data_IF_457916189538
#
_entry.id   IF_457916189538
#
_cell.length_a   1.000
_cell.length_b   1.000
_cell.length_c   1.000
_cell.angle_alpha   90.00
_cell.angle_beta   90.00
_cell.angle_gamma   90.00
#
_symmetry.space_group_name_H-M   'P 1'
#
loop_
_entity.id
_entity.type
_entity.pdbx_description
1 polymer ?
#
# COMPACT_ATOMS: atom_id res chain seq x y z
N UNK A 1 -68.36 -11.94 -17.40
CA UNK A 1 -67.70 -10.07 -16.76
C UNK A 1 -67.83 -11.05 -14.75
N UNK A 2 -66.51 -11.41 -14.65
CA UNK A 2 -65.40 -10.46 -14.66
C UNK A 2 -64.27 -11.52 -13.46
N UNK A 3 -63.13 -12.00 -14.31
CA UNK A 3 -62.43 -12.56 -13.84
C UNK A 3 -61.36 -12.43 -14.55
N UNK A 4 -60.90 -11.46 -15.43
CA UNK A 4 -59.86 -11.18 -16.54
C UNK A 4 -58.60 -10.35 -15.87
N UNK A 5 -58.96 -9.10 -14.79
CA UNK A 5 -58.14 -8.28 -14.48
C UNK A 5 -57.14 -8.50 -13.27
N UNK A 6 -56.99 -9.64 -12.98
CA UNK A 6 -56.07 -9.86 -11.94
C UNK A 6 -54.98 -10.94 -12.15
N UNK A 7 -54.73 -11.07 -13.88
CA UNK A 7 -53.08 -11.76 -14.24
C UNK A 7 -52.59 -10.71 -14.83
N UNK A 8 -52.95 -9.33 -14.87
CA UNK A 8 -51.57 -8.60 -15.30
C UNK A 8 -51.11 -7.56 -14.16
N UNK A 9 -51.35 -7.94 -13.24
CA UNK A 9 -50.20 -7.43 -11.98
C UNK A 9 -48.99 -8.39 -11.62
N UNK A 10 -48.84 -9.20 -12.76
CA UNK A 10 -47.57 -10.65 -11.52
C UNK A 10 -46.38 -10.54 -13.06
N UNK A 11 -46.66 -9.80 -13.63
CA UNK A 11 -45.40 -9.74 -14.63
C UNK A 11 -44.79 -7.88 -15.05
N UNK A 12 -44.91 -7.00 -13.62
CA UNK A 12 -44.31 -6.20 -14.01
C UNK A 12 -43.14 -6.06 -12.25
N UNK A 13 -43.13 -7.50 -12.13
CA UNK A 13 -41.71 -7.28 -11.09
C UNK A 13 -40.03 -7.96 -11.12
N UNK A 14 -40.21 -8.61 -12.36
CA UNK A 14 -39.41 -9.44 -12.78
C UNK A 14 -38.29 -8.30 -13.82
N UNK A 15 -38.51 -7.21 -14.09
CA UNK A 15 -37.58 -6.93 -15.02
C UNK A 15 -36.40 -5.34 -14.27
N UNK A 16 -36.55 -5.62 -13.02
CA UNK A 16 -34.84 -4.60 -12.69
C UNK A 16 -33.65 -5.41 -12.74
N UNK A 17 -32.65 -4.83 -13.96
CA UNK A 17 -31.96 -4.74 -14.38
C UNK A 17 -30.56 -6.12 -13.69
N UNK A 18 -30.42 -7.12 -13.96
CA UNK A 18 -28.73 -7.31 -14.48
C UNK A 18 -27.96 -6.09 -14.63
N UNK A 19 -27.59 -5.48 -13.95
CA UNK A 19 -26.55 -4.12 -13.51
C UNK A 19 -25.94 -4.96 -13.00
N UNK A 20 -24.83 -5.50 -13.60
CA UNK A 20 -23.89 -5.55 -13.59
C UNK A 20 -23.30 -5.90 -12.10
N UNK A 21 -22.42 -6.54 -11.37
CA UNK A 21 -21.95 -6.37 -10.22
C UNK A 21 -20.79 -6.75 -10.99
N UNK A 22 -20.11 -5.12 -10.97
CA UNK A 22 -18.69 -5.47 -10.71
C UNK A 22 -18.90 -5.87 -9.48
N UNK A 23 -18.11 -6.85 -9.17
CA UNK A 23 -17.39 -7.55 -8.17
C UNK A 23 -16.68 -6.63 -7.62
N UNK A 24 -16.70 -5.82 -6.85
CA UNK A 24 -16.41 -4.71 -6.14
C UNK A 24 -15.42 -5.63 -5.13
N UNK A 25 -14.20 -6.10 -5.45
CA UNK A 25 -13.39 -6.95 -4.91
C UNK A 25 -13.01 -6.31 -3.30
N UNK A 26 -13.59 -6.66 -2.12
CA UNK A 26 -12.79 -5.72 -1.03
C UNK A 26 -11.93 -6.60 -0.84
N UNK A 27 -10.93 -6.16 -0.93
CA UNK A 27 -9.48 -6.00 -0.23
C UNK A 27 -9.39 -6.36 1.36
N UNK A 28 -8.44 -7.48 1.96
CA UNK A 28 -9.05 -7.54 3.19
C UNK A 28 -7.96 -6.44 3.61
N UNK A 29 -8.75 -5.69 4.39
CA UNK A 29 -8.46 -4.51 4.77
C UNK A 29 -7.11 -4.82 5.94
N UNK A 30 -7.06 -5.51 6.30
CA UNK A 30 -5.51 -6.36 7.32
C UNK A 30 -4.26 -6.83 6.11
N UNK A 31 -4.38 -6.85 4.71
CA UNK A 31 -3.44 -6.67 3.52
C UNK A 31 -2.85 -5.48 3.42
N UNK A 32 -3.92 -4.56 3.11
CA UNK A 32 -3.40 -3.08 2.98
C UNK A 32 -2.74 -2.56 4.25
N UNK A 33 -3.09 -3.14 5.20
CA UNK A 33 -2.39 -2.14 6.48
C UNK A 33 -0.87 -2.76 6.47
N UNK A 34 -0.92 -4.28 6.26
CA UNK A 34 0.27 -4.93 5.93
C UNK A 34 1.23 -4.27 5.12
N UNK A 35 0.70 -3.92 4.06
CA UNK A 35 1.58 -3.82 2.83
C UNK A 35 2.03 -2.24 3.18
N UNK A 36 1.23 -1.14 3.42
CA UNK A 36 1.45 0.06 4.65
C UNK A 36 2.60 0.21 5.06
N UNK A 37 2.56 -1.01 6.17
CA UNK A 37 3.42 -0.74 7.37
C UNK A 37 5.28 -1.07 6.97
N UNK A 38 5.14 -2.39 6.08
CA UNK A 38 6.47 -2.59 5.19
C UNK A 38 6.66 -0.74 4.05
N UNK A 39 5.93 -0.59 3.48
CA UNK A 39 6.37 0.39 2.62
C UNK A 39 7.05 1.26 3.90
N UNK A 40 6.23 1.69 4.76
CA UNK A 40 6.90 3.22 5.94
C UNK A 40 8.08 2.03 6.42
N UNK A 41 8.35 0.82 6.62
CA UNK A 41 9.58 0.54 7.11
C UNK A 41 10.85 0.40 5.92
N UNK A 42 10.42 0.25 4.67
CA UNK A 42 11.40 0.13 3.45
C UNK A 42 12.13 1.76 3.44
N UNK A 43 10.63 2.40 3.53
CA UNK A 43 10.79 3.78 2.76
C UNK A 43 12.43 4.35 3.73
N UNK A 44 12.06 4.16 5.03
CA UNK A 44 12.85 4.61 6.27
C UNK A 44 14.20 4.18 6.02
N UNK A 45 14.28 2.91 6.06
CA UNK A 45 15.82 2.09 6.51
C UNK A 45 16.47 2.44 4.78
N UNK A 46 16.24 2.42 3.59
CA UNK A 46 16.61 2.81 2.28
C UNK A 46 16.93 4.11 2.59
N UNK A 47 16.26 4.98 2.91
CA UNK A 47 16.86 6.56 3.15
C UNK A 47 18.07 6.79 3.87
N UNK A 48 17.46 6.42 5.34
CA UNK A 48 18.75 6.38 6.24
C UNK A 48 19.79 5.63 5.89
N UNK A 49 20.04 4.35 5.30
CA UNK A 49 20.82 3.93 4.06
C UNK A 49 21.62 4.99 3.19
N UNK A 50 20.75 5.55 2.75
CA UNK A 50 21.42 6.60 2.10
C UNK A 50 22.51 7.84 2.68
N UNK A 51 21.86 7.87 3.78
CA UNK A 51 22.62 8.96 4.90
C UNK A 51 23.86 8.42 5.62
N UNK A 52 24.25 6.94 5.59
CA UNK A 52 25.62 6.36 5.66
C UNK A 52 25.23 5.54 7.39
N UNK A 53 23.91 5.27 7.67
CA UNK A 53 23.58 4.41 8.24
C UNK A 53 23.25 2.91 8.44
N UNK A 54 24.72 2.45 9.11
CA UNK A 54 25.00 0.80 9.13
C UNK A 54 23.96 0.07 10.07
N UNK A 55 22.75 -0.10 9.71
CA UNK A 55 21.97 -0.64 10.40
C UNK A 55 22.32 -2.37 11.29
N UNK A 56 23.56 -2.46 10.62
CA UNK A 56 23.86 -3.77 11.36
C UNK A 56 25.16 -3.87 12.34
N UNK A 57 25.24 -2.48 12.64
CA UNK A 57 26.54 -1.82 13.21
C UNK A 57 25.57 -1.19 14.62
N UNK A 58 24.20 -0.66 14.12
CA UNK A 58 23.37 -0.59 15.35
C UNK A 58 22.88 -1.65 16.10
N UNK A 59 22.79 -1.29 17.75
CA UNK A 59 22.33 -1.86 18.94
C UNK A 59 20.92 -1.84 19.03
N UNK A 60 20.40 -2.47 18.02
CA UNK A 60 18.71 -2.47 17.42
C UNK A 60 18.61 -3.03 18.76
N UNK A 61 16.76 -3.16 19.07
CA UNK A 61 16.45 -3.93 19.76
C UNK A 61 15.31 -4.42 19.08
N UNK A 62 14.33 -5.95 19.91
CA UNK A 62 13.12 -6.62 19.37
C UNK A 62 13.64 -7.01 18.02
N UNK A 63 14.56 -7.67 17.29
CA UNK A 63 14.35 -7.58 16.02
C UNK A 63 13.32 -6.52 14.99
N UNK A 64 13.78 -5.47 15.19
CA UNK A 64 13.26 -4.23 14.64
C UNK A 64 14.13 -4.27 13.25
N UNK A 65 15.39 -5.13 12.56
CA UNK A 65 15.06 -5.00 10.69
C UNK A 65 14.21 -6.66 10.80
N UNK A 66 14.43 -7.36 11.91
CA UNK A 66 13.02 -8.54 11.41
C UNK A 66 11.94 -8.28 11.05
N UNK A 67 11.44 -7.02 11.41
CA UNK A 67 10.35 -6.60 10.60
C UNK A 67 10.39 -5.83 9.28
N UNK A 68 11.40 -5.28 8.42
CA UNK A 68 11.70 -5.61 7.18
C UNK A 68 12.22 -6.76 6.54
N UNK A 69 12.54 -7.67 7.17
CA UNK A 69 12.56 -9.21 6.77
C UNK A 69 11.38 -9.75 6.94
N UNK A 70 10.51 -9.29 7.28
CA UNK A 70 9.27 -10.27 7.67
C UNK A 70 8.73 -11.07 6.43
N UNK A 71 8.74 -12.42 6.50
CA UNK A 71 7.91 -13.54 6.08
C UNK A 71 6.66 -13.61 5.50
N UNK A 72 5.82 -12.03 6.16
CA UNK A 72 4.61 -11.91 5.50
C UNK A 72 4.72 -10.85 4.45
N UNK A 73 5.98 -10.06 3.86
CA UNK A 73 6.58 -9.36 2.87
C UNK A 73 6.98 -10.52 1.94
N UNK A 74 7.31 -11.77 2.60
CA UNK A 74 7.78 -12.61 1.42
C UNK A 74 6.86 -13.39 0.56
N UNK A 75 5.28 -13.58 0.58
CA UNK A 75 4.36 -13.99 -0.42
C UNK A 75 4.57 -12.83 -1.55
N UNK A 76 4.76 -11.44 -1.25
CA UNK A 76 5.17 -10.88 -2.66
C UNK A 76 6.22 -10.44 -3.14
N UNK A 77 7.29 -10.09 -1.93
CA UNK A 77 8.64 -9.94 -2.02
C UNK A 77 9.31 -10.72 -2.48
N UNK A 78 9.16 -12.05 -2.24
CA UNK A 78 10.24 -13.37 -2.08
C UNK A 78 11.24 -13.41 -3.80
N UNK A 79 11.03 -12.04 -4.77
CA UNK A 79 11.73 -11.39 -5.35
C UNK A 79 12.46 -10.22 -5.08
N UNK A 80 14.04 -10.27 -4.96
CA UNK A 80 14.10 -8.86 -5.10
C UNK A 80 13.92 -7.96 -6.51
N UNK A 81 13.45 -6.84 -6.25
CA UNK A 81 13.42 -5.84 -7.39
C UNK A 81 11.56 -5.98 -7.57
N UNK A 82 10.56 -6.72 -6.79
CA UNK A 82 9.05 -6.60 -6.80
C UNK A 82 9.13 -5.37 -6.94
N UNK A 83 7.31 -5.02 -7.54
CA UNK A 83 7.26 -3.85 -8.59
C UNK A 83 6.79 -2.67 -7.31
N UNK A 84 6.79 -3.56 -5.55
CA UNK A 84 6.47 -2.46 -4.85
C UNK A 84 7.57 -1.93 -4.25
N UNK A 85 8.81 -2.25 -4.00
CA UNK A 85 10.01 -1.91 -3.87
C UNK A 85 10.73 -1.02 -5.17
N UNK A 86 10.81 -1.16 -6.15
CA UNK A 86 10.72 -0.44 -6.96
C UNK A 86 9.81 0.85 -6.92
N UNK A 87 8.93 0.75 -6.86
CA UNK A 87 7.68 1.72 -6.82
C UNK A 87 8.26 2.76 -5.22
N UNK A 88 9.01 1.76 -4.53
CA UNK A 88 9.00 2.89 -3.31
C UNK A 88 10.66 3.40 -3.41
N UNK A 89 11.68 2.56 -4.00
CA UNK A 89 12.44 3.39 -4.19
C UNK A 89 12.51 4.88 -5.26
N UNK A 90 11.42 4.59 -6.32
CA UNK A 90 11.88 5.99 -7.29
C UNK A 90 10.76 6.82 -6.57
N UNK A 91 10.13 6.63 -5.46
CA UNK A 91 9.35 7.65 -4.85
C UNK A 91 10.12 8.29 -3.52
N UNK A 92 10.73 7.80 -3.30
CA UNK A 92 11.75 8.07 -1.76
C UNK A 92 13.04 8.18 -1.73
N UNK A 93 13.80 7.29 -3.39
CA UNK A 93 15.53 7.97 -3.26
C UNK A 93 16.09 9.27 -2.46
N UNK A 94 15.11 10.44 -2.68
CA UNK A 94 15.79 11.50 -2.65
C UNK A 94 14.95 12.19 -0.88
N UNK A 95 14.16 11.83 -0.36
CA UNK A 95 13.77 12.13 1.08
C UNK A 95 14.93 12.10 2.38
N UNK A 96 16.24 11.54 1.91
CA UNK A 96 17.36 11.84 2.49
C UNK A 96 18.34 12.91 2.53
N UNK A 97 17.59 13.82 1.31
CA UNK A 97 18.68 15.13 1.38
C UNK A 97 17.90 16.10 2.16
N UNK A 98 19.10 17.17 2.82
CA UNK A 98 18.64 18.38 3.50
C UNK A 98 17.66 18.88 3.13
N UNK A 99 16.25 19.59 3.68
CA UNK A 99 15.18 20.24 2.64
C UNK A 99 15.54 21.84 2.91
N UNK A 100 16.78 21.99 3.61
CA UNK A 100 17.03 23.83 3.87
C UNK A 100 18.66 23.68 3.69
N UNK A 101 19.46 24.63 3.17
CA UNK A 101 20.64 24.82 3.05
C UNK A 101 20.83 25.77 4.08
N UNK A 102 20.38 26.52 4.61
CA UNK A 102 20.88 27.41 5.59
C UNK A 102 19.44 27.42 6.69
N UNK A 103 20.31 28.36 7.90
CA UNK A 103 19.60 28.43 9.11
C UNK A 103 20.32 27.27 9.84
N UNK A 104 19.46 26.92 11.39
CA UNK A 104 19.56 26.05 12.58
C UNK A 104 19.57 24.95 11.82
N UNK A 105 18.57 24.26 11.00
CA UNK A 105 18.28 23.67 10.74
C UNK A 105 18.78 22.90 9.20
N UNK A 106 19.55 23.70 8.28
CA UNK A 106 20.16 23.19 7.17
C UNK A 106 20.54 21.89 7.01
N UNK A 107 20.88 21.18 7.88
CA UNK A 107 20.61 19.39 7.52
C UNK A 107 20.07 18.61 8.48
N UNK A 108 19.27 18.86 8.70
CA UNK A 108 17.31 18.38 8.85
C UNK A 108 16.93 17.88 7.73
N UNK A 109 17.38 16.43 7.82
CA UNK A 109 16.51 15.19 7.10
C UNK A 109 14.87 15.45 7.48
N UNK A 110 14.04 15.38 7.05
CA UNK A 110 12.96 14.56 7.69
C UNK A 110 11.96 13.29 7.02
N UNK A 111 13.09 12.78 6.84
CA UNK A 111 12.81 11.18 6.28
C UNK A 111 11.63 10.57 7.01
N UNK A 112 11.33 10.82 8.35
CA UNK A 112 10.50 9.61 9.29
C UNK A 112 9.14 10.36 8.92
N UNK A 113 9.13 11.92 9.05
CA UNK A 113 8.04 12.59 8.70
C UNK A 113 7.60 12.35 7.23
N UNK A 114 8.35 12.20 5.91
CA UNK A 114 8.17 12.28 4.18
C UNK A 114 7.87 10.90 4.16
N UNK A 115 8.63 9.85 4.91
CA UNK A 115 7.74 8.41 4.94
C UNK A 115 6.24 8.40 5.60
N UNK A 116 6.36 8.99 6.52
CA UNK A 116 4.72 8.54 7.54
C UNK A 116 3.93 9.30 6.37
N UNK A 117 3.60 10.68 5.88
CA UNK A 117 2.69 11.25 4.82
C UNK A 117 2.84 10.66 3.55
N UNK A 118 4.03 9.49 3.09
CA UNK A 118 3.73 9.01 1.58
C UNK A 118 3.57 7.21 2.20
N UNK A 119 3.64 7.25 2.67
CA UNK A 119 2.73 5.78 3.40
C UNK A 119 1.46 6.06 3.65
N UNK A 120 1.06 7.54 4.09
CA UNK A 120 -1.06 7.31 4.30
C UNK A 120 -1.18 8.28 2.86
N UNK A 121 -0.51 8.16 1.54
CA UNK A 121 -1.31 8.82 0.43
C UNK A 121 -2.06 8.17 -0.41
N UNK A 122 -3.37 8.72 -0.74
CA UNK A 122 -3.38 8.05 -1.98
C UNK A 122 -3.10 7.86 -3.32
N UNK A 123 -1.76 7.97 -3.61
CA UNK A 123 -1.54 7.17 -4.37
C UNK A 123 -0.64 5.89 -4.06
N UNK A 124 0.01 6.18 -2.97
CA UNK A 124 0.33 4.43 -2.34
C UNK A 124 -0.93 3.32 -2.13
N UNK A 125 -2.08 4.44 -1.74
CA UNK A 125 -3.08 3.46 -1.58
C UNK A 125 -3.89 2.89 -2.99
N UNK A 126 -3.81 3.53 -4.04
CA UNK A 126 -4.09 3.11 -5.35
C UNK A 126 -3.32 1.99 -5.64
N UNK A 127 -1.93 2.41 -5.83
CA UNK A 127 -1.14 1.05 -5.93
C UNK A 127 -0.68 0.12 -5.24
N UNK A 128 -0.92 -0.15 -3.90
CA UNK A 128 -1.49 -0.95 -2.93
C UNK A 128 -2.42 -2.11 -3.34
N UNK A 129 -3.23 -1.30 -3.76
CA UNK A 129 -5.31 -2.07 -4.01
C UNK A 129 -4.92 -2.75 -5.19
N UNK A 130 -3.88 -1.99 -6.10
CA UNK A 130 -4.15 -2.91 -7.68
C UNK A 130 -3.07 -3.65 -7.34
N UNK A 131 -1.66 -3.63 -7.26
CA UNK A 131 -0.66 -4.58 -7.00
C UNK A 131 -1.03 -5.97 -6.37
N UNK A 132 -2.42 -5.40 -5.13
CA UNK A 132 -2.97 -6.55 -4.41
C UNK A 132 -3.62 -7.53 -5.02
N UNK A 133 -5.33 -6.82 -6.20
CA UNK A 133 -6.11 -7.04 -6.95
C UNK A 133 -5.02 -8.22 -8.04
N UNK A 134 -3.93 -7.60 -8.67
CA UNK A 134 -3.25 -8.00 -9.91
C UNK A 134 -2.95 -9.41 -8.95
N UNK A 135 -1.88 -9.75 -7.88
CA UNK A 135 -1.76 -11.15 -7.62
C UNK A 135 -2.98 -12.13 -6.57
N UNK A 136 -4.12 -11.70 -6.33
CA UNK A 136 -5.06 -12.21 -6.47
C UNK A 136 -5.80 -13.27 -7.49
N UNK A 137 -5.92 -11.88 -8.33
CA UNK A 137 -5.88 -12.41 -9.96
C UNK A 137 -5.15 -13.50 -11.01
N UNK A 138 -3.80 -13.58 -10.11
CA UNK A 138 -3.02 -14.54 -11.00
C UNK A 138 -2.39 -15.55 -10.29
N UNK A 139 -3.31 -15.92 -8.89
CA UNK A 139 -3.58 -17.04 -8.16
C UNK A 139 -4.36 -18.20 -8.67
#
# INVERSE_FOLDING_TARGET
>A
MEFKFLLCFLFLISGCGVCSTKNEYSIPNKSLSDYKIYLLARCITNNYINMGVDFDKLHLKDYTMGFIDIEDGFAFSAKKGNALDVFIKNKTDDFYQPKQTEGDLAAINLVIYDCTVFSQSKEVDIFLKELIFKEISNN
#
